data_IF_129942596397
#
_entry.id   IF_129942596397
#
_cell.length_a   1.000
_cell.length_b   1.000
_cell.length_c   1.000
_cell.angle_alpha   90.00
_cell.angle_beta   90.00
_cell.angle_gamma   90.00
#
_symmetry.space_group_name_H-M   'P 1'
#
loop_
_entity.id
_entity.type
_entity.pdbx_description
1 polymer ?
#
# COMPACT_ATOMS: atom_id res chain seq x y z
N UNK A 1 -17.29 -29.46 -15.18
CA UNK A 1 -17.09 -28.64 -14.23
C UNK A 1 -18.30 -27.47 -14.08
N UNK A 2 -19.01 -26.71 -13.51
CA UNK A 2 -19.72 -26.09 -13.20
C UNK A 2 -19.19 -24.34 -13.20
N UNK A 3 -20.27 -23.29 -13.95
CA UNK A 3 -19.70 -22.06 -13.95
C UNK A 3 -19.61 -21.36 -12.68
N UNK A 4 -20.15 -21.89 -11.78
CA UNK A 4 -19.98 -21.19 -10.44
C UNK A 4 -18.65 -22.02 -9.64
N UNK A 5 -17.91 -22.74 -9.80
CA UNK A 5 -16.77 -23.02 -9.48
C UNK A 5 -15.50 -22.19 -10.03
N UNK A 6 -15.61 -22.01 -11.66
CA UNK A 6 -14.62 -20.84 -12.20
C UNK A 6 -14.94 -19.25 -11.26
N UNK A 7 -16.45 -19.09 -11.01
CA UNK A 7 -16.06 -18.02 -10.25
C UNK A 7 -15.70 -17.63 -8.78
N UNK A 8 -16.04 -19.11 -8.23
CA UNK A 8 -15.28 -19.01 -6.62
C UNK A 8 -13.84 -18.83 -6.92
N UNK A 9 -13.74 -19.71 -7.99
CA UNK A 9 -11.92 -19.62 -7.75
C UNK A 9 -11.40 -18.15 -8.32
N UNK A 10 -11.72 -17.66 -9.11
CA UNK A 10 -11.90 -16.40 -9.63
C UNK A 10 -11.57 -15.08 -8.51
N UNK A 11 -12.81 -15.14 -7.58
CA UNK A 11 -12.88 -14.19 -6.16
C UNK A 11 -11.87 -14.64 -5.58
N UNK A 12 -11.65 -15.93 -5.29
CA UNK A 12 -10.79 -16.37 -4.10
C UNK A 12 -9.04 -16.26 -4.34
N UNK A 13 -8.72 -16.07 -5.93
CA UNK A 13 -7.23 -15.48 -6.46
C UNK A 13 -7.50 -13.93 -6.30
N UNK A 14 -8.11 -13.27 -6.63
CA UNK A 14 -8.46 -11.82 -6.52
C UNK A 14 -7.80 -11.66 -4.83
N UNK A 15 -8.88 -11.98 -4.19
CA UNK A 15 -8.61 -11.70 -2.70
C UNK A 15 -7.26 -12.50 -2.19
N UNK A 16 -6.91 -13.16 -2.59
CA UNK A 16 -5.68 -13.52 -2.48
C UNK A 16 -4.58 -12.62 -3.16
N UNK A 17 -4.63 -12.10 -3.69
CA UNK A 17 -3.67 -10.88 -4.72
C UNK A 17 -3.65 -9.80 -3.57
N UNK A 18 -4.99 -9.31 -3.49
CA UNK A 18 -5.08 -8.15 -2.51
C UNK A 18 -4.47 -8.20 -1.13
N UNK A 19 -4.30 -9.49 -0.84
CA UNK A 19 -4.07 -9.41 0.51
C UNK A 19 -2.43 -9.07 0.48
N UNK A 20 -2.10 -9.78 -0.06
CA UNK A 20 -0.26 -9.44 -0.87
C UNK A 20 -0.22 -8.14 -1.04
N UNK A 21 -0.63 -7.55 -2.31
CA UNK A 21 -0.34 -6.34 -2.57
C UNK A 21 -0.85 -5.37 -1.18
N UNK A 22 -1.90 -5.52 -0.04
CA UNK A 22 -1.64 -4.82 1.11
C UNK A 22 -0.49 -4.69 1.81
N UNK A 23 -0.18 -5.87 2.10
CA UNK A 23 0.75 -6.68 2.71
C UNK A 23 2.29 -5.68 2.39
N UNK A 24 2.80 -5.74 0.83
CA UNK A 24 3.54 -5.06 0.45
C UNK A 24 3.53 -3.19 0.88
N UNK A 25 2.49 -2.68 0.30
CA UNK A 25 2.17 -1.17 1.14
C UNK A 25 2.27 -1.15 2.00
N UNK A 26 2.21 -2.03 3.27
CA UNK A 26 2.36 -1.69 4.71
C UNK A 26 3.62 -1.41 4.64
N UNK A 27 4.59 -2.79 3.94
CA UNK A 27 6.03 -2.47 4.38
C UNK A 27 6.79 -1.23 4.16
N UNK A 28 5.92 -0.91 2.47
CA UNK A 28 6.47 0.50 1.93
C UNK A 28 6.13 1.35 2.78
N UNK A 29 4.98 1.62 3.29
CA UNK A 29 5.04 2.98 3.94
C UNK A 29 5.29 2.65 5.68
N UNK A 30 6.09 1.55 5.92
CA UNK A 30 7.10 1.63 7.08
C UNK A 30 8.22 2.23 6.53
N UNK A 31 8.89 1.86 5.38
CA UNK A 31 9.73 1.59 4.65
C UNK A 31 10.40 3.50 4.84
N UNK A 32 9.19 4.06 4.10
CA UNK A 32 9.13 5.84 4.25
C UNK A 32 8.99 6.53 5.27
N UNK A 33 8.58 6.06 6.26
CA UNK A 33 8.55 6.63 7.25
C UNK A 33 9.80 6.93 8.28
N UNK A 34 10.56 5.29 8.19
CA UNK A 34 11.60 5.75 8.53
C UNK A 34 12.75 6.38 7.79
N UNK A 35 12.44 6.78 6.35
CA UNK A 35 13.23 7.50 5.00
C UNK A 35 13.04 8.93 5.16
N UNK A 36 11.61 9.31 6.16
CA UNK A 36 11.01 11.00 6.22
C UNK A 36 11.85 11.62 7.05
N UNK A 37 10.99 13.04 7.26
CA UNK A 37 11.93 13.98 8.10
C UNK A 37 11.76 13.93 10.05
N UNK A 38 10.76 12.85 10.03
CA UNK A 38 10.68 12.07 11.52
C UNK A 38 11.54 11.49 12.05
N UNK A 39 12.73 11.45 11.28
CA UNK A 39 14.36 10.96 11.86
C UNK A 39 14.83 12.35 12.42
N UNK A 40 14.99 12.47 13.49
CA UNK A 40 15.48 13.90 14.29
C UNK A 40 16.85 14.53 14.03
N UNK A 41 16.81 14.44 12.47
CA UNK A 41 18.06 14.83 11.85
C UNK A 41 17.75 16.39 11.24
N UNK A 42 18.33 17.47 11.87
CA UNK A 42 17.70 18.49 11.49
C UNK A 42 18.32 18.81 9.57
N UNK A 43 18.12 18.71 8.49
CA UNK A 43 17.71 19.42 7.15
C UNK A 43 16.35 19.38 6.34
N UNK A 44 15.81 20.68 7.37
CA UNK A 44 14.57 21.10 6.88
C UNK A 44 13.80 21.16 5.43
N UNK A 45 15.15 21.01 4.71
CA UNK A 45 14.31 21.77 3.31
C UNK A 45 14.71 20.63 2.08
N UNK A 46 15.03 19.32 1.98
CA UNK A 46 15.51 18.52 1.23
C UNK A 46 14.54 18.11 0.11
N UNK A 47 14.57 18.38 -1.19
CA UNK A 47 13.67 17.76 -2.11
C UNK A 47 13.31 16.29 -1.95
N UNK A 48 14.24 15.54 -1.38
CA UNK A 48 14.24 14.05 -0.97
C UNK A 48 13.18 13.90 -0.41
N UNK A 49 12.94 14.36 0.98
CA UNK A 49 12.19 14.57 2.26
C UNK A 49 10.81 14.91 1.60
N UNK A 50 10.34 16.15 0.37
CA UNK A 50 8.86 16.06 0.28
C UNK A 50 8.13 14.78 -0.55
N UNK A 51 9.69 14.15 -1.56
CA UNK A 51 9.29 13.52 -2.41
C UNK A 51 8.95 12.16 -1.34
N UNK A 52 9.17 11.69 -0.42
CA UNK A 52 9.69 10.76 0.11
C UNK A 52 7.78 10.79 1.36
N UNK A 53 7.31 12.01 1.61
CA UNK A 53 5.83 12.44 2.07
C UNK A 53 4.99 12.59 0.48
N UNK A 54 5.41 13.04 -0.64
CA UNK A 54 4.61 12.60 -1.51
C UNK A 54 4.08 10.90 -1.56
N UNK A 55 5.22 9.98 -1.64
CA UNK A 55 5.31 8.60 -1.92
C UNK A 55 4.51 7.97 -0.81
N UNK A 56 4.44 8.59 0.27
CA UNK A 56 3.60 8.04 1.67
C UNK A 56 2.22 8.52 1.53
N UNK A 57 2.04 9.67 1.10
CA UNK A 57 0.28 10.04 0.26
C UNK A 57 -0.48 8.56 -0.35
N UNK A 58 0.54 8.86 -1.38
CA UNK A 58 0.44 7.76 -2.54
C UNK A 58 -0.08 6.42 -2.28
N UNK A 59 1.24 5.62 -1.05
CA UNK A 59 0.92 4.66 -0.56
C UNK A 59 -0.55 4.53 0.33
N UNK A 60 -0.53 5.54 1.01
CA UNK A 60 -1.81 5.82 2.03
C UNK A 60 -3.24 5.75 1.32
N UNK A 61 -3.22 6.27 -0.08
CA UNK A 61 -4.61 6.16 -0.94
C UNK A 61 -3.98 4.98 -1.58
N UNK A 62 -3.55 4.48 -1.67
CA UNK A 62 -3.54 2.85 -2.14
C UNK A 62 -4.26 1.73 -1.45
N UNK A 63 -3.97 1.97 -0.12
CA UNK A 63 -4.13 1.08 1.10
C UNK A 63 -5.83 1.09 1.44
N UNK A 64 -6.12 2.98 1.36
CA UNK A 64 -7.23 2.94 1.67
C UNK A 64 -8.06 2.15 0.09
N UNK A 65 -7.88 2.35 -0.96
CA UNK A 65 -8.35 1.71 -2.02
C UNK A 65 -8.70 0.16 -1.85
N UNK A 66 -7.79 -0.46 -1.20
CA UNK A 66 -7.56 -1.98 -1.52
C UNK A 66 -8.44 -2.00 -0.12
N UNK A 67 -8.56 -1.33 0.85
CA UNK A 67 -9.82 -1.64 2.48
C UNK A 67 -11.21 -1.83 1.93
N UNK A 68 -11.53 -0.50 0.90
CA UNK A 68 -12.19 0.13 0.29
C UNK A 68 -13.33 -0.69 -0.40
N UNK A 69 -12.50 -1.73 -1.24
CA UNK A 69 -12.41 -2.47 -2.25
C UNK A 69 -13.01 -4.25 -1.77
N UNK A 70 -12.81 -4.12 -0.56
CA UNK A 70 -13.06 -5.69 0.28
C UNK A 70 -14.45 -5.75 1.39
N UNK A 71 -15.25 -4.31 0.93
CA UNK A 71 -16.68 -4.18 1.01
C UNK A 71 -17.59 -4.91 -0.07
#
# INVERSE_FOLDING_TARGET
MSFNHYNALSKKNNISMNTQLLENLEVLKKGLVLLSEDRKVVLPHHKSFEHVEHLRAVVNESIELLKNEQI
#
